data_IF_170606825695
#
_entry.id   IF_170606825695
#
_cell.length_a   1.000
_cell.length_b   1.000
_cell.length_c   1.000
_cell.angle_alpha   90.00
_cell.angle_beta   90.00
_cell.angle_gamma   90.00
#
_symmetry.space_group_name_H-M   'P 1'
#
loop_
_entity.id
_entity.type
_entity.pdbx_description
1 polymer ?
#
# COMPACT_ATOMS: atom_id res chain seq x y z
N UNK A 1 -14.53 -17.01 -21.65
CA UNK A 1 -13.20 -17.61 -21.01
C UNK A 1 -12.75 -16.88 -19.80
N UNK A 2 -12.10 -17.73 -18.92
CA UNK A 2 -11.53 -17.20 -18.00
C UNK A 2 -10.25 -17.58 -18.38
N UNK A 3 -9.50 -16.10 -17.82
CA UNK A 3 -7.77 -15.86 -18.10
C UNK A 3 -7.29 -16.91 -16.62
N UNK A 4 -7.32 -17.99 -16.89
CA UNK A 4 -6.24 -18.99 -15.97
C UNK A 4 -4.65 -18.84 -16.49
N UNK A 5 -4.78 -17.38 -15.67
CA UNK A 5 -3.01 -16.89 -16.08
C UNK A 5 -2.15 -18.43 -15.31
N UNK A 6 -1.90 -19.05 -16.29
CA UNK A 6 -0.85 -19.97 -15.07
C UNK A 6 0.39 -19.03 -14.66
N UNK A 7 0.21 -19.61 -12.86
CA UNK A 7 1.73 -19.10 -12.32
C UNK A 7 2.24 -20.34 -12.50
N UNK A 8 3.01 -20.40 -12.88
CA UNK A 8 4.28 -21.49 -13.66
C UNK A 8 4.85 -21.54 -11.72
N UNK A 9 3.73 -22.76 -11.42
CA UNK A 9 4.50 -22.85 -9.52
C UNK A 9 6.20 -23.94 -9.84
N UNK A 10 6.83 -23.29 -10.55
CA UNK A 10 8.54 -23.45 -10.65
C UNK A 10 8.41 -22.48 -9.24
N UNK A 11 9.35 -22.88 -8.66
CA UNK A 11 9.89 -22.75 -7.10
C UNK A 11 10.38 -21.65 -7.15
N UNK A 12 9.57 -19.96 -7.08
CA UNK A 12 9.92 -19.25 -7.45
C UNK A 12 9.63 -18.57 -6.21
N UNK A 13 10.37 -19.24 -5.20
CA UNK A 13 10.44 -18.66 -3.61
C UNK A 13 10.94 -17.36 -3.24
N UNK A 14 10.49 -16.52 -4.22
CA UNK A 14 11.24 -15.24 -3.95
C UNK A 14 10.56 -14.90 -2.41
N UNK A 15 10.94 -14.68 -0.92
CA UNK A 15 10.90 -14.45 -0.07
C UNK A 15 10.40 -12.77 -0.22
N UNK A 16 9.65 -12.33 0.68
CA UNK A 16 9.64 -10.33 0.66
C UNK A 16 10.38 -9.71 0.80
N UNK A 17 11.49 -10.33 1.73
CA UNK A 17 12.61 -9.87 2.06
C UNK A 17 13.49 -9.97 0.39
N UNK A 18 13.72 -10.50 -0.39
CA UNK A 18 14.39 -10.74 -1.22
C UNK A 18 13.87 -9.58 -2.76
N UNK A 19 12.61 -9.16 -2.64
CA UNK A 19 12.15 -8.33 -3.15
C UNK A 19 11.77 -6.86 -3.01
N UNK A 20 12.20 -6.64 -1.33
CA UNK A 20 11.77 -5.69 -1.43
C UNK A 20 13.22 -4.83 -1.44
N UNK A 21 12.66 -3.42 -2.10
CA UNK A 21 13.94 -2.24 -2.19
C UNK A 21 14.14 -1.40 -0.84
N UNK A 22 14.73 -1.77 0.12
CA UNK A 22 14.83 -0.94 1.27
C UNK A 22 14.82 0.92 1.50
N UNK A 23 15.20 1.26 0.54
CA UNK A 23 16.00 2.70 0.00
C UNK A 23 14.80 3.05 -1.30
N UNK A 24 13.59 3.00 -0.55
CA UNK A 24 12.68 3.89 -1.86
C UNK A 24 12.64 4.81 -2.45
N UNK A 25 12.84 5.30 -3.78
CA UNK A 25 12.80 6.62 -4.09
C UNK A 25 11.78 7.70 -3.59
N UNK A 26 11.96 8.52 -3.13
CA UNK A 26 10.61 9.70 -2.62
C UNK A 26 9.59 9.71 -4.18
N UNK A 27 9.68 9.89 -5.19
CA UNK A 27 8.58 9.75 -6.17
C UNK A 27 7.50 8.51 -6.19
N UNK A 28 7.87 7.62 -5.20
CA UNK A 28 7.22 6.92 -4.65
C UNK A 28 6.39 6.93 -3.29
N UNK A 29 6.69 7.39 -2.52
CA UNK A 29 5.81 8.20 -1.24
C UNK A 29 4.59 8.85 -1.76
N UNK A 30 4.17 8.15 -0.65
CA UNK A 30 2.52 8.67 -0.76
C UNK A 30 2.46 10.59 -0.62
N UNK A 31 1.95 11.07 -1.59
CA UNK A 31 1.59 12.70 -1.32
C UNK A 31 0.72 12.53 -0.33
N UNK A 32 0.59 14.46 0.47
CA UNK A 32 -0.67 14.23 1.75
C UNK A 32 -2.20 14.40 0.91
N UNK A 33 -2.11 14.57 -0.23
CA UNK A 33 -3.39 14.11 -0.53
C UNK A 33 -3.85 12.79 -1.34
N UNK A 34 -2.83 12.02 -1.43
CA UNK A 34 -3.54 10.41 -1.57
C UNK A 34 -3.45 9.97 -0.41
N UNK A 35 -2.55 10.47 1.18
CA UNK A 35 -3.19 9.86 2.22
C UNK A 35 -4.63 10.26 2.32
N UNK A 36 -4.90 11.61 2.42
CA UNK A 36 -6.52 12.01 2.43
C UNK A 36 -7.38 11.09 1.76
N UNK A 37 -6.86 10.87 0.46
CA UNK A 37 -7.79 9.66 -0.54
C UNK A 37 -8.27 8.52 0.39
N UNK A 38 -7.03 8.05 0.85
CA UNK A 38 -6.70 6.36 1.59
C UNK A 38 -7.81 6.65 2.65
N UNK A 39 -7.78 7.91 3.92
CA UNK A 39 -8.52 7.87 4.62
C UNK A 39 -10.11 7.90 4.41
N UNK A 40 -10.42 8.94 3.76
CA UNK A 40 -11.78 9.27 3.10
C UNK A 40 -12.57 7.62 2.33
N UNK A 41 -11.73 6.73 1.66
CA UNK A 41 -11.96 5.45 0.96
C UNK A 41 -12.41 4.55 2.36
N UNK A 42 -11.29 4.47 3.51
CA UNK A 42 -11.78 3.78 4.73
C UNK A 42 -13.07 4.03 5.42
N UNK A 43 -13.14 5.34 5.66
CA UNK A 43 -14.35 5.54 6.20
C UNK A 43 -15.61 5.33 5.48
N UNK A 44 -15.57 5.62 3.86
CA UNK A 44 -17.13 5.18 2.96
C UNK A 44 -17.09 4.13 3.06
N UNK A 45 -15.54 3.15 3.15
CA UNK A 45 -16.45 1.80 2.89
C UNK A 45 -16.46 0.88 4.58
N UNK A 46 -16.65 1.80 5.22
CA UNK A 46 -16.60 1.01 6.90
C UNK A 46 -15.19 0.33 7.22
N UNK A 47 -14.19 0.15 6.12
CA UNK A 47 -13.22 -0.26 6.82
C UNK A 47 -12.21 0.04 7.49
N UNK A 48 -11.96 -0.47 9.09
CA UNK A 48 -10.83 0.32 9.73
C UNK A 48 -9.70 0.07 9.22
N UNK A 49 -8.64 0.97 9.53
CA UNK A 49 -7.35 1.19 9.24
C UNK A 49 -6.67 0.12 10.78
N UNK A 50 -5.58 -0.69 10.54
CA UNK A 50 -4.81 -1.19 11.89
C UNK A 50 -4.11 0.80 11.99
N UNK A 51 -4.17 1.08 13.42
CA UNK A 51 -3.86 2.28 14.30
C UNK A 51 -2.93 3.06 13.66
N UNK A 52 -1.83 1.93 13.65
CA UNK A 52 -0.11 2.56 13.12
C UNK A 52 -0.18 3.69 11.77
N UNK A 53 -1.00 2.73 10.82
CA UNK A 53 -1.36 3.04 9.65
C UNK A 53 -2.29 4.21 9.50
N UNK A 54 -3.17 4.32 10.38
CA UNK A 54 -3.98 5.62 9.92
C UNK A 54 -3.76 6.79 10.78
N UNK A 55 -2.68 6.76 11.72
CA UNK A 55 -2.08 7.67 12.70
C UNK A 55 -1.20 8.09 11.77
N UNK A 56 -0.42 7.70 11.08
CA UNK A 56 0.85 7.59 9.69
C UNK A 56 0.23 8.68 8.48
N UNK A 57 -0.95 7.68 8.20
CA UNK A 57 -2.01 9.06 6.68
C UNK A 57 -2.38 9.87 7.50
N UNK A 58 -2.72 10.44 9.13
CA UNK A 58 -3.71 11.15 9.16
C UNK A 58 -2.18 12.31 9.23
N UNK A 59 -1.01 11.97 10.19
CA UNK A 59 0.14 13.23 9.87
C UNK A 59 0.48 13.57 8.74
N UNK A 60 0.85 12.57 7.87
CA UNK A 60 1.11 12.83 6.35
C UNK A 60 0.10 13.61 5.80
N UNK A 61 -0.87 13.54 5.66
CA UNK A 61 -2.27 14.67 5.11
C UNK A 61 -2.25 15.87 5.70
N UNK A 62 -1.86 16.13 7.15
CA UNK A 62 -1.38 17.31 7.48
C UNK A 62 -0.64 18.42 7.19
N UNK A 63 0.35 17.69 6.54
CA UNK A 63 2.27 17.98 6.12
C UNK A 63 1.74 19.33 4.78
N UNK A 64 0.84 19.58 4.50
CA UNK A 64 0.63 20.30 2.99
C UNK A 64 0.36 21.66 3.48
#
# INVERSE_FOLDING_TARGET
>A
MRSTGELPNEENVSTLSQILQADVPGKYYLSPKACLGILRRASARGKELPEILKAALERQAQSA
#
